data_IF_868514273746
#
_entry.id   IF_868514273746
#
_cell.length_a   1.000
_cell.length_b   1.000
_cell.length_c   1.000
_cell.angle_alpha   90.00
_cell.angle_beta   90.00
_cell.angle_gamma   90.00
#
_symmetry.space_group_name_H-M   'P 1'
#
loop_
_entity.id
_entity.type
_entity.pdbx_description
1 polymer ?
#
# COMPACT_ATOMS: atom_id res chain seq x y z
N UNK A 1 14.37 -22.01 35.29
CA UNK A 1 13.38 -21.00 34.87
C UNK A 1 12.02 -21.65 34.83
N UNK A 2 11.14 -21.26 34.96
CA UNK A 2 9.47 -21.84 34.83
C UNK A 2 8.88 -20.72 33.39
N UNK A 3 8.54 -21.87 32.46
CA UNK A 3 7.80 -21.38 31.04
C UNK A 3 7.16 -20.03 31.41
N UNK A 4 6.15 -19.68 32.41
CA UNK A 4 5.71 -18.88 32.75
C UNK A 4 6.40 -17.38 32.62
N UNK A 5 7.82 -17.42 33.13
CA UNK A 5 8.79 -16.54 33.45
C UNK A 5 9.67 -15.99 32.17
N UNK A 6 10.02 -17.00 31.46
CA UNK A 6 10.47 -16.93 30.14
C UNK A 6 9.16 -16.13 29.05
N UNK A 7 8.23 -16.50 29.24
CA UNK A 7 6.77 -15.59 28.52
C UNK A 7 6.58 -14.37 28.36
N UNK A 8 6.87 -14.39 30.34
CA UNK A 8 6.68 -12.75 30.73
C UNK A 8 7.51 -11.86 30.18
N UNK A 9 9.35 -12.40 30.29
CA UNK A 9 9.89 -11.70 29.82
C UNK A 9 10.16 -11.53 28.35
N UNK A 10 9.81 -12.44 27.60
CA UNK A 10 10.07 -12.33 26.13
C UNK A 10 8.92 -11.09 25.47
N UNK A 11 7.83 -11.58 26.19
CA UNK A 11 6.58 -10.30 25.91
C UNK A 11 7.11 -8.82 26.41
N UNK A 12 7.32 -8.56 27.39
CA UNK A 12 7.93 -7.47 27.77
C UNK A 12 8.99 -6.69 26.98
N UNK A 13 10.25 -7.79 26.27
CA UNK A 13 11.17 -7.52 25.59
C UNK A 13 10.27 -7.14 24.47
N UNK A 14 9.17 -7.92 23.82
CA UNK A 14 8.67 -7.32 22.20
C UNK A 14 7.86 -6.06 22.69
N UNK A 15 7.17 -5.96 23.62
CA UNK A 15 6.46 -4.50 23.71
C UNK A 15 7.26 -3.21 23.84
N UNK A 16 8.79 -3.41 24.56
CA UNK A 16 9.76 -2.60 24.44
C UNK A 16 10.13 -2.13 23.48
N UNK A 17 10.95 -3.41 22.66
CA UNK A 17 11.13 -3.22 21.26
C UNK A 17 9.82 -2.43 20.15
N UNK A 18 8.87 -2.79 20.09
CA UNK A 18 7.12 -2.70 19.86
C UNK A 18 7.66 -0.54 19.88
N UNK A 19 7.53 -0.47 21.18
CA UNK A 19 7.60 1.02 21.89
C UNK A 19 8.34 1.78 21.17
N UNK A 20 9.77 1.21 20.94
CA UNK A 20 10.73 2.38 20.75
C UNK A 20 11.04 2.61 19.39
N UNK A 21 10.35 1.43 18.38
CA UNK A 21 9.90 1.71 17.14
C UNK A 21 8.58 2.99 16.43
N UNK A 22 7.67 2.54 17.10
CA UNK A 22 6.69 3.61 17.14
C UNK A 22 6.92 5.16 17.95
N UNK A 23 7.80 5.00 18.81
CA UNK A 23 8.30 6.39 19.19
C UNK A 23 9.17 6.96 18.67
N UNK A 24 10.27 6.41 17.78
CA UNK A 24 11.16 6.87 16.88
C UNK A 24 10.49 6.84 15.53
N UNK A 25 9.75 6.62 15.03
CA UNK A 25 8.46 6.78 13.83
C UNK A 25 7.46 8.15 14.55
N UNK A 26 7.64 8.20 15.48
CA UNK A 26 6.45 9.61 16.01
C UNK A 26 7.57 10.83 16.10
N UNK A 27 8.80 10.38 16.93
CA UNK A 27 9.83 11.38 16.90
C UNK A 27 10.23 11.74 15.40
N UNK A 28 10.50 10.75 14.42
CA UNK A 28 10.58 11.50 12.85
C UNK A 28 9.91 12.16 12.25
N UNK A 29 7.99 12.10 12.70
CA UNK A 29 7.45 12.84 11.92
C UNK A 29 6.92 14.13 12.56
N UNK A 30 7.26 13.82 14.04
CA UNK A 30 7.05 15.28 15.19
C UNK A 30 8.36 16.26 14.15
N UNK A 31 9.28 15.75 14.34
CA UNK A 31 10.64 16.21 13.83
C UNK A 31 10.59 16.97 12.87
N UNK A 32 10.16 16.14 11.11
CA UNK A 32 9.44 16.98 10.11
C UNK A 32 8.66 17.66 10.10
N UNK A 33 7.23 17.46 11.12
CA UNK A 33 6.51 18.34 11.08
C UNK A 33 6.97 19.83 12.28
N UNK A 34 8.04 19.93 12.68
CA UNK A 34 8.76 21.08 13.02
C UNK A 34 9.39 21.92 12.28
N UNK A 35 10.01 20.91 11.88
CA UNK A 35 10.95 22.10 11.02
C UNK A 35 10.27 22.22 9.27
N UNK A 36 9.40 21.73 9.16
CA UNK A 36 8.56 21.79 7.94
C UNK A 36 6.90 22.85 8.42
N UNK A 37 7.03 23.03 9.70
CA UNK A 37 5.44 23.93 10.03
C UNK A 37 5.62 25.65 9.37
N UNK A 38 6.94 25.85 8.84
CA UNK A 38 7.32 27.52 8.16
C UNK A 38 6.84 27.36 6.86
N UNK A 39 6.93 26.12 6.08
CA UNK A 39 6.39 25.97 4.84
C UNK A 39 5.24 25.31 4.19
N UNK A 40 4.12 24.54 5.43
CA UNK A 40 3.06 24.44 5.36
C UNK A 40 2.08 25.87 4.72
N UNK A 41 1.85 25.92 3.48
CA UNK A 41 1.02 27.29 2.74
C UNK A 41 0.05 26.28 2.24
N UNK A 42 -0.85 27.09 1.65
CA UNK A 42 -1.70 26.53 0.66
C UNK A 42 -0.96 26.21 -0.58
N UNK A 43 -0.03 27.06 -0.96
CA UNK A 43 1.28 27.09 -1.61
C UNK A 43 1.80 25.77 -2.03
N UNK A 44 1.92 25.29 -1.26
CA UNK A 44 2.44 24.13 -0.90
C UNK A 44 1.96 23.23 -1.11
N UNK A 45 0.49 22.84 -1.05
CA UNK A 45 -0.17 21.87 -1.06
C UNK A 45 -1.07 22.19 -2.43
N UNK A 46 -1.43 22.75 -2.89
CA UNK A 46 -1.82 23.12 -4.20
C UNK A 46 -0.70 23.36 -5.41
N UNK A 47 0.30 23.90 -5.03
CA UNK A 47 1.12 24.87 -5.79
C UNK A 47 2.06 23.54 -6.34
N UNK A 48 3.12 23.94 -7.53
CA UNK A 48 3.76 23.23 -8.63
C UNK A 48 5.01 22.91 -7.54
N UNK A 49 5.21 21.41 -8.22
CA UNK A 49 6.67 20.84 -7.82
C UNK A 49 7.95 22.20 -8.17
N UNK A 50 8.79 22.87 -7.65
CA UNK A 50 10.11 22.83 -8.43
C UNK A 50 11.17 21.67 -8.43
N UNK A 51 11.09 21.95 -9.64
CA UNK A 51 12.13 20.26 -10.03
C UNK A 51 13.22 19.78 -9.61
N UNK A 52 14.15 20.84 -9.02
CA UNK A 52 15.50 20.15 -8.92
C UNK A 52 16.09 21.57 -7.62
N UNK A 53 15.06 22.27 -7.26
CA UNK A 53 15.18 23.01 -5.82
C UNK A 53 14.65 22.14 -4.84
N UNK A 54 15.19 22.85 -3.59
CA UNK A 54 14.26 22.16 -2.28
C UNK A 54 13.39 23.18 -2.03
N UNK A 55 12.40 22.65 -2.17
CA UNK A 55 10.92 23.81 -1.82
C UNK A 55 9.78 23.74 -3.38
N UNK A 56 8.89 24.08 -3.32
CA UNK A 56 7.56 23.50 -4.05
C UNK A 56 6.67 23.01 -3.29
N UNK A 57 5.60 22.88 -4.42
CA UNK A 57 4.58 22.20 -4.04
C UNK A 57 4.00 20.49 -4.06
N UNK A 58 3.40 20.13 -3.48
CA UNK A 58 2.83 18.67 -3.67
C UNK A 58 1.83 18.44 -4.41
N UNK A 59 1.02 19.36 -4.85
CA UNK A 59 -0.21 19.20 -5.46
C UNK A 59 -0.26 18.50 -6.59
N UNK A 60 0.52 18.29 -7.84
CA UNK A 60 0.45 17.23 -8.39
C UNK A 60 0.53 15.78 -8.09
N UNK A 61 1.66 15.34 -6.94
CA UNK A 61 1.55 14.39 -6.27
C UNK A 61 0.48 13.60 -5.49
N UNK A 62 -0.25 14.51 -4.76
CA UNK A 62 -1.58 14.48 -4.54
C UNK A 62 -2.73 13.88 -5.57
N UNK A 63 -2.62 14.93 -6.86
CA UNK A 63 -3.43 14.91 -7.04
C UNK A 63 -3.21 13.23 -8.13
N UNK A 64 -2.13 12.71 -8.28
CA UNK A 64 -1.52 11.45 -9.01
C UNK A 64 -2.27 10.37 -7.73
N UNK A 65 -1.81 10.49 -6.68
CA UNK A 65 -2.04 9.31 -5.43
C UNK A 65 -3.82 8.93 -5.47
N UNK A 66 -4.30 10.39 -5.69
CA UNK A 66 -6.31 10.16 -5.53
C UNK A 66 -6.60 9.56 -7.20
N UNK A 67 -5.60 10.38 -8.16
CA UNK A 67 -6.69 9.63 -9.54
C UNK A 67 -6.05 8.59 -9.74
N UNK A 68 -5.02 7.68 -9.31
CA UNK A 68 -4.63 6.24 -9.10
C UNK A 68 -5.44 5.40 -8.36
N UNK A 69 -5.77 5.69 -7.10
CA UNK A 69 -6.85 5.21 -6.41
C UNK A 69 -8.04 4.80 -6.94
N UNK A 70 -8.85 6.54 -7.23
CA UNK A 70 -9.95 6.33 -8.18
C UNK A 70 -10.35 5.48 -9.57
N UNK A 71 -8.88 5.74 -10.56
CA UNK A 71 -9.13 4.67 -11.50
C UNK A 71 -9.55 3.39 -11.05
N UNK A 72 -8.24 3.16 -9.90
CA UNK A 72 -8.08 0.91 -9.88
C UNK A 72 -9.50 1.29 -8.92
N UNK A 73 -10.18 1.92 -8.14
CA UNK A 73 -11.59 1.49 -7.64
C UNK A 73 -12.52 1.56 -8.72
N UNK A 74 -12.53 1.94 -9.74
CA UNK A 74 -13.46 2.20 -10.82
C UNK A 74 -13.45 0.43 -11.48
N UNK A 75 -12.72 0.22 -11.40
CA UNK A 75 -12.69 -1.35 -11.99
C UNK A 75 -12.07 -2.13 -11.16
N UNK A 76 -11.68 -2.29 -9.90
CA UNK A 76 -11.87 -3.32 -9.13
C UNK A 76 -12.83 -3.53 -8.20
N UNK A 77 -13.35 -2.94 -7.78
CA UNK A 77 -14.58 -2.71 -6.72
C UNK A 77 -16.18 -3.66 -7.10
N UNK A 78 -16.10 -3.17 -8.97
CA UNK A 78 -17.38 -3.84 -9.47
C UNK A 78 -16.63 -5.13 -10.08
N UNK A 79 -15.81 -5.64 -10.42
CA UNK A 79 -15.12 -6.86 -10.84
C UNK A 79 -14.82 -7.65 -9.33
N UNK A 80 -14.09 -7.21 -8.45
CA UNK A 80 -14.55 -7.87 -7.41
C UNK A 80 -15.30 -8.44 -6.21
N UNK A 81 -16.13 -7.25 -6.57
CA UNK A 81 -17.65 -7.73 -5.71
C UNK A 81 -18.36 -8.59 -6.59
N UNK A 82 -18.58 -8.36 -8.03
CA UNK A 82 -19.29 -8.82 -8.80
C UNK A 82 -18.52 -10.75 -8.48
N UNK A 83 -17.51 -10.78 -8.54
CA UNK A 83 -16.57 -12.14 -8.57
C UNK A 83 -16.65 -12.38 -7.24
N UNK A 84 -16.64 -12.06 -6.04
CA UNK A 84 -16.72 -12.29 -4.83
C UNK A 84 -18.40 -12.85 -4.67
N UNK A 85 -19.42 -12.40 -5.12
CA UNK A 85 -21.06 -12.73 -5.14
C UNK A 85 -21.07 -13.77 -5.94
N UNK A 86 -20.28 -13.80 -6.68
CA UNK A 86 -20.56 -15.29 -7.72
C UNK A 86 -20.11 -16.51 -7.28
N UNK A 87 -18.56 -16.49 -6.46
CA UNK A 87 -18.27 -17.26 -5.94
C UNK A 87 -18.85 -17.75 -4.75
N UNK A 88 -19.65 -16.80 -4.14
CA UNK A 88 -20.36 -17.25 -2.93
C UNK A 88 -21.81 -17.91 -3.10
N UNK A 89 -22.36 -17.29 -3.93
CA UNK A 89 -23.32 -17.51 -4.36
C UNK A 89 -24.85 -18.28 -5.12
N UNK A 90 -23.06 -18.42 -6.20
CA UNK A 90 -23.67 -18.98 -7.28
C UNK A 90 -22.90 -20.36 -8.47
N UNK A 91 -21.36 -20.03 -7.61
CA UNK A 91 -20.53 -20.96 -8.08
C UNK A 91 -20.65 -22.88 -7.28
N UNK A 92 -20.80 -23.45 -7.90
CA UNK A 92 -20.96 -24.80 -8.16
C UNK A 92 -20.04 -25.01 -7.64
N UNK A 93 -19.93 -26.54 -6.37
CA UNK A 93 -19.00 -26.87 -5.78
C UNK A 93 -18.12 -27.95 -7.02
N UNK A 94 -16.76 -28.05 -7.56
CA UNK A 94 -16.47 -29.17 -8.36
C UNK A 94 -14.41 -28.34 -8.37
N UNK A 95 -13.97 -29.05 -9.61
CA UNK A 95 -12.50 -28.64 -9.59
C UNK A 95 -12.06 -27.44 -9.74
N UNK A 96 -13.10 -26.85 -10.74
CA UNK A 96 -12.92 -25.05 -11.12
C UNK A 96 -12.80 -24.34 -9.99
N UNK A 97 -14.00 -24.77 -9.30
CA UNK A 97 -14.00 -23.79 -8.28
C UNK A 97 -13.20 -23.92 -7.30
N UNK A 98 -12.13 -25.30 -6.48
CA UNK A 98 -11.03 -25.62 -6.06
C UNK A 98 -9.98 -25.11 -6.54
N UNK A 99 -9.69 -25.00 -8.12
CA UNK A 99 -8.37 -24.51 -8.42
C UNK A 99 -8.47 -22.88 -8.59
N UNK A 100 -9.81 -22.05 -8.43
CA UNK A 100 -9.60 -20.55 -8.50
C UNK A 100 -9.66 -20.06 -6.48
N UNK A 101 -10.38 -20.91 -5.40
CA UNK A 101 -9.83 -20.77 -4.27
C UNK A 101 -8.85 -20.85 -3.61
N UNK A 102 -8.29 -21.85 -4.38
CA UNK A 102 -6.66 -22.01 -4.10
C UNK A 102 -5.49 -20.82 -4.86
N UNK A 103 -6.16 -20.13 -6.42
CA UNK A 103 -5.42 -19.05 -6.33
C UNK A 103 -5.57 -17.89 -5.33
N UNK A 104 -7.04 -17.93 -5.36
CA UNK A 104 -6.97 -16.70 -4.61
C UNK A 104 -6.57 -16.57 -3.25
N UNK A 105 -6.53 -17.70 -2.36
CA UNK A 105 -5.61 -17.92 -1.28
C UNK A 105 -4.01 -17.97 -1.27
N UNK A 106 -3.33 -18.19 -2.30
CA UNK A 106 -2.19 -18.41 -2.67
C UNK A 106 -1.68 -16.81 -2.78
N UNK A 107 -2.47 -16.31 -3.95
CA UNK A 107 -2.98 -14.78 -4.03
C UNK A 107 -2.88 -13.62 -2.82
N UNK A 108 -3.60 -13.74 -1.94
CA UNK A 108 -3.43 -13.22 -1.08
C UNK A 108 -2.10 -13.36 0.23
N UNK A 109 -1.54 -14.95 0.44
CA UNK A 109 -0.47 -14.88 1.11
C UNK A 109 0.68 -14.40 0.44
N UNK A 110 0.41 -13.56 -0.70
CA UNK A 110 2.17 -12.84 -1.56
C UNK A 110 2.24 -11.45 -0.64
N UNK A 111 3.63 -11.27 -0.76
CA UNK A 111 3.99 -10.27 -0.33
C UNK A 111 3.55 -8.99 -1.23
N UNK A 112 3.10 -7.92 -0.95
CA UNK A 112 2.64 -6.83 -2.02
C UNK A 112 4.13 -6.56 -2.50
N UNK A 113 5.36 -6.69 -2.01
CA UNK A 113 6.17 -5.96 -3.11
C UNK A 113 5.85 -7.10 -4.34
N UNK A 114 6.43 -8.07 -4.24
CA UNK A 114 6.17 -9.37 -5.37
C UNK A 114 4.82 -9.39 -6.26
N UNK A 115 3.70 -9.05 -5.96
CA UNK A 115 2.72 -8.20 -6.69
C UNK A 115 3.45 -7.02 -7.39
N UNK A 116 3.29 -5.99 -6.54
CA UNK A 116 3.87 -4.52 -7.07
C UNK A 116 5.02 -4.78 -8.20
N UNK A 117 6.24 -5.52 -8.18
CA UNK A 117 7.69 -5.62 -8.88
C UNK A 117 6.85 -6.68 -10.36
N UNK A 118 6.02 -7.75 -10.30
CA UNK A 118 5.33 -8.03 -11.17
C UNK A 118 4.68 -7.07 -12.19
N UNK A 119 3.64 -6.48 -11.44
CA UNK A 119 3.06 -5.28 -12.32
C UNK A 119 3.84 -4.40 -12.73
N UNK A 120 5.24 -3.93 -12.70
CA UNK A 120 6.22 -3.78 -13.38
C UNK A 120 6.64 -4.04 -14.47
N UNK A 121 7.15 -4.97 -14.57
CA UNK A 121 7.64 -6.11 -15.67
C UNK A 121 6.16 -6.43 -16.44
N UNK A 122 5.04 -6.57 -16.17
CA UNK A 122 4.05 -6.63 -17.17
C UNK A 122 3.73 -5.30 -17.77
N UNK A 123 3.36 -4.41 -17.02
CA UNK A 123 2.72 -3.29 -17.74
C UNK A 123 3.83 -2.37 -18.16
N UNK A 124 5.08 -2.39 -17.52
CA UNK A 124 5.76 -1.09 -17.75
C UNK A 124 6.92 -1.53 -19.03
N UNK A 125 7.62 -2.85 -18.74
CA UNK A 125 8.78 -3.50 -19.30
C UNK A 125 7.59 -4.49 -20.43
N UNK A 126 6.95 -5.26 -20.34
CA UNK A 126 6.67 -6.40 -21.23
C UNK A 126 5.71 -5.40 -22.56
N UNK A 127 4.52 -4.98 -21.79
CA UNK A 127 3.79 -3.81 -22.45
C UNK A 127 3.87 -2.46 -23.16
N UNK A 128 5.59 -2.32 -22.84
CA UNK A 128 5.97 -0.99 -23.11
C UNK A 128 5.10 0.52 -22.79
N UNK A 129 4.46 0.32 -21.96
CA UNK A 129 3.55 1.79 -21.35
C UNK A 129 4.71 2.64 -20.67
N UNK A 130 5.50 2.42 -20.42
CA UNK A 130 6.68 3.05 -19.96
C UNK A 130 5.90 3.42 -18.69
N UNK A 131 6.57 4.42 -17.73
CA UNK A 131 6.45 4.88 -16.41
C UNK A 131 4.99 5.47 -16.67
N UNK A 132 3.51 5.28 -16.63
CA UNK A 132 2.64 5.70 -16.57
C UNK A 132 1.65 5.88 -15.58
N UNK A 133 0.67 6.54 -15.44
CA UNK A 133 -0.16 6.55 -14.82
C UNK A 133 -0.98 5.41 -14.66
N UNK A 134 -1.19 5.18 -15.77
CA UNK A 134 -1.97 3.82 -15.60
C UNK A 134 -1.45 2.60 -16.13
N UNK A 135 0.06 2.47 -16.30
CA UNK A 135 0.35 1.51 -16.02
C UNK A 135 1.05 0.88 -14.48
N UNK A 136 0.26 2.13 -13.85
CA UNK A 136 0.49 1.81 -12.51
C UNK A 136 -0.77 1.72 -11.41
N UNK A 137 -1.96 1.80 -12.50
CA UNK A 137 -3.07 1.98 -11.83
C UNK A 137 -4.02 0.33 -12.22
#
# INVERSE_FOLDING_TARGET
MSSKNKDKIATIVLYVLSSLVVLLLVSFIGYILYKGSSSLNLKFIFGNPKGSEAGGGIGPMLFNSFYLLIVTLIFTVPLGVGAGIYLAEYAKEGKVMNIIRLCIDTMSSLPSIVVGLFGLLVFVQLSKWGFSLIAGA
#
